data_IF_946593708913
#
_entry.id   IF_946593708913
#
_cell.length_a   1.000
_cell.length_b   1.000
_cell.length_c   1.000
_cell.angle_alpha   90.00
_cell.angle_beta   90.00
_cell.angle_gamma   90.00
#
_symmetry.space_group_name_H-M   'P 1'
#
loop_
_entity.id
_entity.type
_entity.pdbx_description
1 polymer ?
#
# COMPACT_ATOMS: atom_id res chain seq x y z
N UNK A 1 13.48 14.28 -3.03
CA UNK A 1 13.46 12.55 -3.54
C UNK A 1 12.73 12.26 -4.59
N UNK A 2 13.03 11.95 -5.67
CA UNK A 2 12.20 11.19 -6.64
C UNK A 2 12.22 9.24 -6.51
N UNK A 3 11.15 9.22 -7.00
CA UNK A 3 11.61 7.68 -7.37
C UNK A 3 12.58 7.15 -8.53
N UNK A 4 12.92 7.89 -9.09
CA UNK A 4 14.44 8.01 -10.30
C UNK A 4 15.53 7.84 -9.73
N UNK A 5 15.21 8.80 -8.59
CA UNK A 5 17.00 8.49 -7.92
C UNK A 5 17.00 7.12 -6.93
N UNK A 6 17.59 6.30 -7.57
CA UNK A 6 17.66 4.84 -6.85
C UNK A 6 19.09 4.85 -5.79
N UNK A 7 19.87 5.77 -6.30
CA UNK A 7 20.76 6.03 -5.38
C UNK A 7 20.00 6.60 -3.83
N UNK A 8 19.50 7.59 -3.89
CA UNK A 8 19.16 9.07 -2.87
C UNK A 8 18.27 7.61 -2.37
N UNK A 9 17.52 6.71 -2.81
CA UNK A 9 16.64 6.06 -1.80
C UNK A 9 17.60 4.64 -1.43
N UNK A 10 18.47 4.30 -1.93
CA UNK A 10 18.79 3.41 -1.02
C UNK A 10 19.93 3.82 0.34
N UNK A 11 20.16 5.26 -0.23
CA UNK A 11 21.32 6.13 1.17
C UNK A 11 19.84 5.93 2.40
N UNK A 12 18.92 6.79 1.78
CA UNK A 12 17.64 6.51 2.78
C UNK A 12 17.57 5.28 3.78
N UNK A 13 17.34 4.61 3.18
CA UNK A 13 16.84 2.94 3.34
C UNK A 13 17.93 2.41 4.86
N UNK A 14 19.45 2.93 4.11
CA UNK A 14 20.65 1.74 4.55
C UNK A 14 20.80 2.96 6.18
N UNK A 15 20.70 1.88 7.08
CA UNK A 15 20.63 2.18 8.48
C UNK A 15 19.53 2.53 9.19
N UNK A 16 18.11 2.92 8.10
CA UNK A 16 17.18 3.03 8.80
C UNK A 16 16.56 1.68 9.82
N UNK A 17 15.54 2.84 10.22
CA UNK A 17 15.05 1.34 11.49
C UNK A 17 13.60 1.10 11.01
N UNK A 18 12.96 1.36 9.95
CA UNK A 18 11.55 1.23 9.77
C UNK A 18 11.56 2.07 8.23
N UNK A 19 10.76 1.30 7.15
CA UNK A 19 10.32 1.59 6.21
C UNK A 19 8.97 1.96 6.17
N UNK A 20 8.32 2.36 5.93
CA UNK A 20 6.80 3.08 5.48
C UNK A 20 6.40 3.04 4.20
N UNK A 21 5.96 1.92 3.72
CA UNK A 21 5.07 2.40 2.17
C UNK A 21 3.92 2.98 2.07
N UNK A 22 3.72 4.56 1.86
CA UNK A 22 2.42 4.79 1.90
C UNK A 22 1.66 5.51 0.61
N UNK A 23 2.90 4.80 -0.45
CA UNK A 23 2.54 5.66 -1.96
C UNK A 23 1.78 5.14 -2.36
N UNK A 24 1.14 5.73 -3.43
CA UNK A 24 -0.22 5.18 -4.51
C UNK A 24 -0.59 6.63 -5.07
N UNK A 25 -1.34 6.58 -5.96
CA UNK A 25 -2.09 7.68 -6.95
C UNK A 25 -3.26 7.77 -5.86
N UNK A 26 -4.00 8.67 -5.98
CA UNK A 26 -5.22 8.80 -5.10
C UNK A 26 -6.21 7.96 -6.26
N UNK A 27 -7.23 7.24 -5.14
CA UNK A 27 -9.05 6.53 -5.63
C UNK A 27 -9.74 7.86 -5.95
N UNK A 28 -9.63 8.57 -4.81
CA UNK A 28 -10.58 9.85 -5.50
C UNK A 28 -10.27 10.50 -6.81
N UNK A 29 -10.95 10.02 -7.89
CA UNK A 29 -11.42 10.14 -9.15
C UNK A 29 -12.09 9.55 -10.04
N UNK A 30 -12.71 9.75 -11.05
CA UNK A 30 -13.38 9.45 -12.44
C UNK A 30 -12.47 7.91 -12.46
N UNK A 31 -13.24 6.33 -12.18
CA UNK A 31 -12.58 5.12 -12.59
C UNK A 31 -12.37 4.97 -14.05
N UNK A 32 -12.52 5.65 -15.29
CA UNK A 32 -11.41 5.23 -16.33
C UNK A 32 -10.66 4.35 -16.19
N UNK A 33 -10.22 3.06 -17.45
CA UNK A 33 -9.44 2.13 -17.49
C UNK A 33 -7.72 3.13 -17.18
N UNK A 34 -7.23 3.78 -17.49
CA UNK A 34 -6.40 5.24 -17.75
C UNK A 34 -5.89 5.21 -15.93
N UNK A 35 -7.25 5.74 -15.57
CA UNK A 35 -7.22 5.70 -13.86
C UNK A 35 -7.02 4.53 -13.35
N UNK A 36 -7.45 3.49 -13.49
CA UNK A 36 -7.50 2.38 -12.63
C UNK A 36 -6.09 1.50 -13.37
N UNK A 37 -5.85 1.24 -14.48
CA UNK A 37 -4.11 1.78 -14.47
C UNK A 37 -2.63 2.20 -13.49
N UNK A 38 -3.14 3.66 -13.55
CA UNK A 38 -2.52 4.04 -12.78
C UNK A 38 -2.13 3.91 -10.85
N UNK A 39 -3.90 3.61 -10.54
CA UNK A 39 -3.62 3.06 -9.34
C UNK A 39 -3.21 2.12 -8.85
N UNK A 40 -3.82 0.79 -10.20
CA UNK A 40 -2.88 -0.17 -9.57
C UNK A 40 -1.22 -0.11 -9.81
N UNK A 41 -0.62 0.59 -11.13
CA UNK A 41 1.14 0.61 -11.24
C UNK A 41 1.77 1.72 -10.45
N UNK A 42 1.17 2.42 -9.90
CA UNK A 42 1.75 3.08 -8.74
C UNK A 42 2.23 2.88 -7.49
N UNK A 43 1.41 1.68 -7.43
CA UNK A 43 1.53 0.93 -6.25
C UNK A 43 2.10 -0.78 -6.12
N UNK A 44 1.84 -1.15 -7.36
CA UNK A 44 2.91 -1.95 -7.67
C UNK A 44 4.21 -2.36 -8.28
N UNK A 45 4.15 -0.93 -9.16
CA UNK A 45 5.95 -0.29 -9.39
C UNK A 45 6.80 0.09 -7.98
N UNK A 46 5.82 1.03 -7.42
CA UNK A 46 6.96 1.71 -6.42
C UNK A 46 7.57 0.66 -5.63
N UNK A 47 6.47 -0.41 -5.19
CA UNK A 47 6.84 -1.90 -4.53
C UNK A 47 7.79 -2.62 -5.02
N UNK A 48 8.01 -2.75 -6.29
CA UNK A 48 8.73 -3.51 -7.15
C UNK A 48 10.32 -2.98 -6.51
N UNK A 49 10.39 -1.51 -6.91
CA UNK A 49 11.55 -0.54 -6.84
C UNK A 49 11.89 -0.67 -5.26
N UNK A 50 11.40 -0.84 -4.39
CA UNK A 50 11.64 -0.79 -3.02
C UNK A 50 11.93 -2.13 -3.01
N UNK A 51 11.54 -3.04 -3.44
CA UNK A 51 12.59 -4.68 -3.28
C UNK A 51 13.67 -5.04 -4.02
N UNK A 52 13.98 -4.26 -5.31
CA UNK A 52 15.41 -3.84 -5.82
C UNK A 52 16.49 -3.08 -4.95
N UNK A 53 15.83 -1.91 -4.58
CA UNK A 53 16.42 -1.06 -3.24
C UNK A 53 16.88 -1.65 -2.07
N UNK A 54 15.91 -2.58 -1.36
CA UNK A 54 16.40 -3.31 -0.41
C UNK A 54 17.53 -3.96 -0.48
N UNK A 55 17.30 -5.01 -1.81
CA UNK A 55 18.19 -5.85 -1.86
C UNK A 55 20.20 -5.01 -1.85
N UNK A 56 19.59 -3.74 -2.37
CA UNK A 56 20.70 -3.01 -2.39
C UNK A 56 21.60 -2.44 -0.91
N UNK A 57 20.90 -2.25 -0.32
CA UNK A 57 21.31 -1.99 0.84
C UNK A 57 22.08 -3.40 1.84
N UNK A 58 23.53 -2.64 2.16
CA UNK A 58 23.96 -3.22 3.18
C UNK A 58 23.66 -4.05 4.64
N UNK A 59 22.76 -3.19 5.32
CA UNK A 59 21.92 -2.55 6.43
C UNK A 59 20.97 -2.06 6.35
N UNK A 60 19.88 -3.09 5.24
CA UNK A 60 18.54 -2.78 5.35
C UNK A 60 17.64 -2.66 6.17
N UNK A 61 16.31 -1.59 6.82
CA UNK A 61 15.35 -1.60 7.98
C UNK A 61 14.99 -2.78 8.14
N UNK A 62 15.06 -3.45 9.15
CA UNK A 62 14.44 -4.72 9.79
C UNK A 62 13.07 -4.57 9.43
N UNK A 63 11.96 -3.07 9.59
CA UNK A 63 10.53 -3.69 9.06
C UNK A 63 10.59 -3.16 7.95
N UNK A 64 9.73 -3.57 7.16
CA UNK A 64 8.96 -3.03 6.12
C UNK A 64 7.39 -2.92 6.64
N UNK A 65 6.64 -2.10 6.38
CA UNK A 65 5.44 -1.77 6.64
C UNK A 65 4.73 -1.22 5.21
N UNK A 66 3.82 -2.07 4.52
CA UNK A 66 3.28 -1.62 3.42
C UNK A 66 1.58 -1.14 4.03
N UNK A 67 1.54 -0.19 3.91
CA UNK A 67 0.05 0.12 3.85
C UNK A 67 -1.16 -0.40 2.54
N UNK A 68 -1.43 -1.24 3.26
CA UNK A 68 -2.55 -2.17 2.53
C UNK A 68 -3.90 -1.09 2.77
N UNK A 69 -5.37 -2.01 2.53
CA UNK A 69 -6.18 -1.49 2.50
C UNK A 69 -7.58 -2.28 3.06
N UNK A 70 -7.89 -2.75 3.58
CA UNK A 70 -9.33 -2.95 4.45
C UNK A 70 -10.05 -3.00 3.48
N UNK A 71 -10.42 -2.63 2.77
CA UNK A 71 -11.08 -2.78 0.93
C UNK A 71 -10.71 -4.09 0.08
N UNK A 72 -9.89 -4.25 0.55
CA UNK A 72 -9.47 -6.44 0.24
C UNK A 72 -11.05 -6.97 0.62
N UNK A 73 -11.23 -7.16 1.58
CA UNK A 73 -12.48 -7.52 2.08
C UNK A 73 -13.62 -7.54 1.46
N UNK A 74 -14.47 -8.73 0.72
CA UNK A 74 -16.16 -8.65 0.03
C UNK A 74 -16.75 -7.15 1.30
N UNK A 75 -17.69 -6.81 0.74
CA UNK A 75 -18.72 -6.06 1.88
C UNK A 75 -19.43 -7.15 2.33
N UNK A 76 -19.24 -6.78 4.11
CA UNK A 76 -20.37 -8.13 4.94
C UNK A 76 -21.01 -6.98 5.93
N UNK A 77 -22.62 -6.81 6.07
CA UNK A 77 -23.19 -6.36 7.30
C UNK A 77 -23.51 -7.32 8.58
N UNK A 78 -22.78 -8.60 8.51
CA UNK A 78 -23.11 -9.80 9.17
C UNK A 78 -22.30 -10.06 10.26
N UNK A 79 -21.01 -10.34 9.18
CA UNK A 79 -19.99 -11.18 9.95
C UNK A 79 -18.49 -9.69 9.92
N UNK A 80 -17.89 -9.71 10.96
CA UNK A 80 -16.53 -8.86 10.90
C UNK A 80 -15.75 -9.62 10.22
N UNK A 81 -15.11 -9.31 9.00
CA UNK A 81 -13.65 -9.69 8.01
C UNK A 81 -12.42 -9.62 8.96
N UNK A 82 -11.73 -10.68 8.83
CA UNK A 82 -10.61 -10.86 9.86
C UNK A 82 -9.45 -11.46 8.82
N UNK A 83 -8.25 -11.09 9.15
CA UNK A 83 -7.03 -11.67 8.68
C UNK A 83 -6.99 -12.77 8.44
N UNK A 84 -7.58 -14.16 8.79
CA UNK A 84 -8.01 -15.45 8.98
C UNK A 84 -9.01 -15.63 8.63
N UNK A 85 -10.03 -15.09 8.38
CA UNK A 85 -11.52 -15.54 7.99
C UNK A 85 -12.20 -14.86 7.22
N UNK A 86 -11.71 -14.03 7.09
CA UNK A 86 -11.85 -12.66 5.87
C UNK A 86 -12.37 -12.94 4.52
N UNK A 87 -13.76 -13.00 3.89
CA UNK A 87 -13.74 -13.58 2.27
C UNK A 87 -12.88 -11.95 1.61
N UNK A 88 -12.02 -12.55 0.53
CA UNK A 88 -12.12 -11.60 -0.11
C UNK A 88 -12.75 -11.10 -1.45
N UNK A 89 -12.65 -10.12 -1.62
CA UNK A 89 -13.91 -9.04 -2.78
C UNK A 89 -13.23 -9.27 -4.11
N UNK A 90 -14.12 -9.34 -5.35
CA UNK A 90 -13.17 -9.46 -6.43
C UNK A 90 -13.87 -8.08 -7.17
N UNK A 91 -14.14 -7.03 -6.87
CA UNK A 91 -14.31 -5.61 -7.28
C UNK A 91 -13.09 -4.87 -7.86
N UNK A 92 -13.07 -4.16 -8.62
CA UNK A 92 -11.77 -3.24 -8.63
C UNK A 92 -10.74 -3.04 -7.53
N UNK A 93 -11.36 -2.74 -6.54
CA UNK A 93 -10.38 -1.95 -5.61
C UNK A 93 -9.32 -3.60 -4.66
N UNK A 94 -10.43 -3.89 -4.68
CA UNK A 94 -9.82 -5.45 -3.77
C UNK A 94 -9.19 -6.60 -5.39
N UNK A 95 -8.93 -5.90 -6.35
CA UNK A 95 -8.13 -6.82 -7.03
C UNK A 95 -7.13 -5.75 -7.33
N UNK A 96 -7.08 -4.48 -7.12
CA UNK A 96 -5.42 -3.98 -6.91
C UNK A 96 -5.07 -4.36 -5.57
N UNK A 97 -5.64 -4.16 -4.00
CA UNK A 97 -5.08 -4.06 -2.87
C UNK A 97 -4.72 -6.05 -2.82
N UNK A 98 -5.48 -7.00 -3.41
CA UNK A 98 -4.88 -8.38 -3.84
C UNK A 98 -3.87 -8.79 -4.61
N UNK A 99 -3.51 -7.91 -5.45
CA UNK A 99 -2.48 -7.44 -6.58
C UNK A 99 -1.26 -6.57 -5.53
N UNK A 100 -1.49 -5.83 -5.06
CA UNK A 100 -0.81 -5.19 -4.01
C UNK A 100 0.08 -5.95 -3.27
N UNK A 101 -0.50 -6.97 -2.86
CA UNK A 101 0.08 -7.49 -1.15
C UNK A 101 0.82 -8.75 -1.97
N UNK A 102 0.02 -9.59 -2.90
CA UNK A 102 0.85 -10.25 -3.97
C UNK A 102 2.12 -9.62 -4.58
N UNK A 103 2.54 -8.51 -4.81
CA UNK A 103 3.67 -7.81 -5.50
C UNK A 103 4.38 -7.94 -4.28
N UNK A 104 3.54 -7.46 -2.87
CA UNK A 104 4.47 -6.99 -1.98
C UNK A 104 5.10 -8.00 -1.22
N UNK A 105 4.75 -9.50 -0.88
CA UNK A 105 5.01 -10.74 -0.41
C UNK A 105 5.51 -11.62 -1.77
N UNK A 106 5.86 -11.21 -2.64
CA UNK A 106 6.52 -12.14 -3.77
C UNK A 106 7.85 -12.36 -3.53
N UNK A 107 8.67 -11.12 -2.52
CA UNK A 107 9.73 -11.73 -2.44
C UNK A 107 9.94 -11.74 -1.24
N UNK A 108 10.93 -12.26 -0.24
CA UNK A 108 11.67 -12.49 1.18
C UNK A 108 13.00 -11.96 1.43
N UNK A 109 12.49 -11.14 2.17
CA UNK A 109 14.24 -10.47 2.47
C UNK A 109 14.66 -10.73 4.05
N UNK A 110 16.31 -11.75 4.30
CA UNK A 110 16.24 -12.35 5.19
C UNK A 110 16.10 -11.40 6.59
N UNK A 111 16.54 -10.51 6.64
CA UNK A 111 16.67 -9.27 6.98
C UNK A 111 15.72 -8.45 7.52
N UNK A 112 14.43 -8.53 7.01
CA UNK A 112 13.43 -7.47 7.01
C UNK A 112 11.87 -8.11 6.97
N UNK A 113 11.47 -7.83 8.19
CA UNK A 113 10.09 -8.09 8.09
C UNK A 113 9.33 -7.63 7.47
N UNK A 114 8.33 -8.15 7.15
CA UNK A 114 7.57 -7.58 5.90
C UNK A 114 6.15 -7.84 6.73
N UNK A 115 5.40 -6.49 6.87
CA UNK A 115 4.30 -6.21 7.41
C UNK A 115 3.27 -5.70 5.92
N UNK A 116 2.08 -6.41 6.07
CA UNK A 116 1.15 -5.85 5.34
C UNK A 116 -0.08 -4.90 6.28
N UNK A 117 -0.02 -3.42 6.30
CA UNK A 117 -1.35 -3.33 7.21
C UNK A 117 -2.19 -3.14 6.49
N UNK A 118 -3.57 -3.45 6.64
CA UNK A 118 -4.94 -3.25 6.28
C UNK A 118 -5.75 -2.38 6.57
N UNK A 119 -5.71 -1.33 6.62
CA UNK A 119 -6.29 -0.29 6.85
C UNK A 119 -7.59 0.28 6.61
N UNK A 120 -8.35 0.58 7.26
CA UNK A 120 -9.46 1.28 7.01
C UNK A 120 -9.94 2.56 6.57
N UNK A 121 -10.74 3.54 5.99
CA UNK A 121 -10.57 4.86 6.17
C UNK A 121 -10.32 5.84 7.16
N UNK A 122 -9.23 6.61 6.91
CA UNK A 122 -8.57 7.09 7.81
C UNK A 122 -9.63 8.38 7.55
N UNK A 123 -9.80 8.60 9.09
CA UNK A 123 -10.87 9.89 9.68
C UNK A 123 -9.96 10.99 10.06
N UNK A 124 -9.62 11.97 9.37
CA UNK A 124 -8.97 13.31 10.03
C UNK A 124 -9.10 14.69 10.06
N UNK A 125 -8.93 15.38 10.69
CA UNK A 125 -9.68 16.58 10.80
C UNK A 125 -8.80 18.13 9.78
N UNK A 126 -7.97 17.62 9.13
CA UNK A 126 -7.37 18.28 8.22
C UNK A 126 -7.60 17.75 6.51
N UNK A 127 -8.73 16.99 6.41
CA UNK A 127 -8.99 16.67 4.61
C UNK A 127 -9.38 14.65 4.56
N UNK A 128 -9.49 14.15 3.59
CA UNK A 128 -9.56 12.40 3.28
C UNK A 128 -10.98 12.48 3.30
N UNK A 129 -11.59 11.51 3.65
CA UNK A 129 -13.13 11.27 3.48
C UNK A 129 -14.22 12.28 4.45
N UNK A 130 -13.66 12.83 4.97
CA UNK A 130 -14.37 13.69 6.29
C UNK A 130 -15.16 15.02 5.46
N UNK A 131 -14.28 15.64 5.13
CA UNK A 131 -14.01 16.75 4.59
C UNK A 131 -15.23 16.46 3.22
N UNK A 132 -15.55 15.92 2.44
CA UNK A 132 -16.56 15.74 1.71
C UNK A 132 -18.16 15.79 2.39
N UNK A 133 -18.02 15.10 3.49
CA UNK A 133 -19.60 14.30 4.16
C UNK A 133 -19.85 15.99 5.07
N UNK A 134 -18.85 16.73 5.49
CA UNK A 134 -18.91 17.81 6.46
C UNK A 134 -19.83 18.57 5.33
N UNK A 135 -19.43 18.79 3.94
CA UNK A 135 -19.81 19.93 3.44
C UNK A 135 -21.66 19.61 2.78
N UNK A 136 -22.25 17.86 3.15
CA UNK A 136 -23.10 17.61 2.92
C UNK A 136 -24.26 18.02 4.03
N UNK A 137 -23.85 18.47 4.92
CA UNK A 137 -24.65 18.64 6.43
C UNK A 137 -24.29 20.20 6.44
#
# INVERSE_FOLDING_TARGET
MKWSDKEGIVNALENSEMLINLSGKSVDCRYSDTNKWKILTSRTETTILLHEMIKACSSPPPVWINFSTATIYQDSRIKPMTEEKGVLGDGFSEKVAKTWERVFFSERHSQVKQVALRTAIVIGDGGGALTPLRQLV
#
